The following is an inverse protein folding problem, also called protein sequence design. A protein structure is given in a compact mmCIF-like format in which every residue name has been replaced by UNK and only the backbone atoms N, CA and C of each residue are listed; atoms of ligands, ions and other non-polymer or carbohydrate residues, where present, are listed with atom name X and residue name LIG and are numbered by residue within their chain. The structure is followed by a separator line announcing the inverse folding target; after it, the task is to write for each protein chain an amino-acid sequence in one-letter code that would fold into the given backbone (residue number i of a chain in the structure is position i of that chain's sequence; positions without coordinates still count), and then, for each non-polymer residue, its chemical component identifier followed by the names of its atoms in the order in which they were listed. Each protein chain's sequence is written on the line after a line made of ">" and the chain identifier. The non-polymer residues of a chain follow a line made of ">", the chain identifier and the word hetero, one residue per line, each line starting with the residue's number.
data_IF_874158179026
#
_entry.id   IF_874158179026
#
_cell.length_a   1.000
_cell.length_b   1.000
_cell.length_c   1.000
_cell.angle_alpha   90.00
_cell.angle_beta   90.00
_cell.angle_gamma   90.00
#
_symmetry.space_group_name_H-M   'P 1'
#
loop_
_entity.id
_entity.type
_entity.pdbx_description
1 polymer ?
#
# COMPACT_ATOMS: atom_id res chain seq x y z
N UNK A 1 -3.81 -18.90 -14.35
CA UNK A 1 -5.13 -18.98 -13.99
C UNK A 1 -5.44 -17.44 -13.32
N UNK A 2 -6.45 -16.65 -13.78
CA UNK A 2 -6.75 -15.45 -12.85
C UNK A 2 -8.01 -15.18 -12.65
N UNK A 3 -8.26 -14.65 -11.25
CA UNK A 3 -9.45 -14.70 -10.70
C UNK A 3 -9.29 -13.68 -9.30
N UNK A 4 -10.76 -13.03 -8.64
CA UNK A 4 -10.59 -12.46 -7.94
C UNK A 4 -11.47 -13.02 -6.59
N UNK A 5 -10.43 -13.50 -5.36
CA UNK A 5 -10.11 -14.16 -4.53
C UNK A 5 -10.44 -13.33 -3.41
N UNK A 6 -11.40 -13.11 -2.39
CA UNK A 6 -11.09 -12.38 -1.09
C UNK A 6 -10.81 -10.86 -1.19
N UNK A 7 -11.60 -10.53 -2.19
CA UNK A 7 -11.30 -8.80 -2.79
C UNK A 7 -9.36 -8.57 -3.36
N UNK A 8 -9.12 -9.90 -4.04
CA UNK A 8 -7.40 -9.60 -3.96
C UNK A 8 -7.59 -10.55 -5.35
N UNK A 9 -6.61 -9.32 -6.44
CA UNK A 9 -6.72 -10.14 -7.49
C UNK A 9 -5.57 -11.14 -7.85
N UNK A 10 -6.19 -12.01 -7.81
CA UNK A 10 -5.19 -13.70 -7.66
C UNK A 10 -4.50 -14.12 -9.40
N UNK A 11 -3.33 -14.17 -9.53
CA UNK A 11 -3.27 -14.80 -11.02
C UNK A 11 -1.90 -16.20 -10.24
N UNK A 12 -2.16 -17.39 -10.96
CA UNK A 12 -1.50 -18.46 -10.99
C UNK A 12 -0.93 -18.80 -12.23
N UNK A 13 0.43 -18.83 -11.98
CA UNK A 13 1.66 -19.41 -13.05
C UNK A 13 2.04 -20.26 -13.43
N UNK A 14 2.25 -21.24 -14.03
CA UNK A 14 2.71 -22.57 -14.53
C UNK A 14 2.25 -23.70 -13.61
N UNK A 15 1.22 -23.48 -13.06
CA UNK A 15 0.73 -24.92 -12.47
C UNK A 15 -0.72 -24.09 -12.83
N UNK A 16 -1.72 -25.69 -11.75
CA UNK A 16 -3.48 -25.31 -11.02
C UNK A 16 -2.88 -25.27 -9.56
N UNK A 17 -3.22 -24.60 -8.85
CA UNK A 17 -3.69 -24.46 -7.23
C UNK A 17 -4.97 -24.50 -7.10
N UNK A 18 -5.37 -25.11 -5.59
CA UNK A 18 -6.82 -25.09 -5.24
C UNK A 18 -7.12 -23.97 -4.78
N UNK A 19 -8.08 -23.25 -5.06
CA UNK A 19 -8.58 -22.03 -4.10
C UNK A 19 -8.33 -22.34 -2.56
N UNK A 20 -8.59 -23.34 -2.05
CA UNK A 20 -7.93 -23.53 -0.27
C UNK A 20 -6.50 -23.51 0.13
N UNK A 21 -5.72 -23.67 -1.02
CA UNK A 21 -4.42 -23.36 -0.73
C UNK A 21 -4.34 -21.54 -0.98
N UNK A 22 -4.59 -21.17 -2.08
CA UNK A 22 -4.59 -19.53 -2.63
C UNK A 22 -5.28 -18.99 -1.35
N UNK A 23 -5.98 -19.41 -0.51
CA UNK A 23 -6.75 -18.36 0.43
C UNK A 23 -5.69 -18.74 2.38
N UNK A 24 -4.97 -19.50 1.73
CA UNK A 24 -3.82 -19.83 3.00
C UNK A 24 -2.98 -18.51 2.58
N UNK A 25 -2.60 -18.83 1.01
CA UNK A 25 -1.32 -17.51 0.75
C UNK A 25 -1.89 -16.18 1.28
N UNK A 26 -3.41 -15.96 1.10
CA UNK A 26 -3.73 -14.61 0.79
C UNK A 26 -3.75 -14.20 2.26
N UNK A 27 -3.58 -14.90 3.57
CA UNK A 27 -3.52 -14.97 4.56
C UNK A 27 -2.77 -14.85 5.55
N UNK A 28 -1.70 -15.82 4.80
CA UNK A 28 -0.24 -15.37 5.20
C UNK A 28 0.25 -14.07 5.26
N UNK A 29 -0.08 -13.39 3.60
CA UNK A 29 0.28 -11.74 3.41
C UNK A 29 -0.31 -10.90 4.20
N UNK A 30 -1.64 -11.60 4.67
CA UNK A 30 -2.60 -10.39 5.59
C UNK A 30 -1.66 -10.21 6.77
N UNK A 31 -1.60 -11.84 7.38
CA UNK A 31 -1.10 -11.97 8.65
C UNK A 31 0.51 -10.94 9.01
N UNK A 32 1.36 -11.24 7.52
CA UNK A 32 3.03 -11.01 7.47
C UNK A 32 2.25 -9.37 7.37
N UNK A 33 1.58 -8.63 6.74
CA UNK A 33 1.51 -7.12 6.88
C UNK A 33 -0.32 -6.35 7.29
N UNK A 34 -0.16 -6.68 8.57
CA UNK A 34 -1.49 -6.46 9.08
C UNK A 34 -2.47 -5.07 9.12
N UNK A 35 -1.53 -3.65 8.78
CA UNK A 35 -2.24 -2.38 8.71
C UNK A 35 -1.74 -2.53 6.97
N UNK A 36 -1.83 -3.24 6.27
CA UNK A 36 -1.86 -2.83 4.73
C UNK A 36 -3.16 -3.83 4.02
N UNK A 37 -3.27 -3.67 2.97
CA UNK A 37 -4.62 -4.17 2.39
C UNK A 37 -3.69 -4.64 0.96
N UNK A 38 -3.91 -6.01 0.72
CA UNK A 38 -3.51 -6.64 -0.27
C UNK A 38 -4.75 -6.48 -1.46
N UNK A 39 -3.89 -5.61 -2.53
CA UNK A 39 -4.08 -5.51 -3.55
C UNK A 39 -4.30 -6.93 -4.86
N UNK A 40 -2.83 -7.25 -5.23
CA UNK A 40 -3.06 -8.37 -6.11
C UNK A 40 -1.74 -9.86 -5.62
N UNK A 41 -1.99 -10.93 -5.85
CA UNK A 41 -1.03 -11.26 -5.38
C UNK A 41 -0.84 -12.79 -7.01
N UNK A 42 0.53 -12.76 -7.34
CA UNK A 42 1.11 -14.10 -8.40
C UNK A 42 2.20 -14.68 -7.55
N UNK A 43 1.21 -16.15 -8.15
CA UNK A 43 1.93 -17.21 -7.83
C UNK A 43 2.51 -17.89 -8.65
N UNK A 44 3.58 -18.48 -8.53
CA UNK A 44 4.67 -18.54 -9.82
C UNK A 44 4.69 -20.22 -9.03
N UNK A 45 4.10 -21.39 -9.50
CA UNK A 45 4.82 -22.87 -9.41
C UNK A 45 6.56 -23.16 -10.04
N UNK A 46 7.49 -23.38 -9.17
CA UNK A 46 8.49 -23.48 -9.72
C UNK A 46 9.09 -25.39 -8.98
N UNK A 47 7.91 -26.15 -9.48
CA UNK A 47 7.88 -27.44 -9.75
C UNK A 47 7.64 -28.04 -7.85
N UNK A 48 8.50 -28.18 -7.04
CA UNK A 48 7.76 -27.96 -5.30
C UNK A 48 8.20 -26.83 -4.60
N UNK A 49 8.08 -25.78 -5.40
CA UNK A 49 8.27 -24.39 -4.81
C UNK A 49 7.40 -23.76 -5.31
N UNK A 50 7.17 -22.00 -4.32
CA UNK A 50 5.96 -20.90 -5.16
C UNK A 50 6.47 -20.07 -5.01
N UNK A 51 6.46 -19.22 -5.72
CA UNK A 51 7.30 -17.51 -5.69
C UNK A 51 5.87 -16.65 -5.47
N UNK A 52 6.05 -15.95 -4.62
CA UNK A 52 4.99 -15.42 -4.04
C UNK A 52 5.18 -13.84 -4.64
N UNK A 53 4.51 -13.25 -5.43
CA UNK A 53 4.59 -11.94 -5.74
C UNK A 53 3.45 -11.03 -5.10
N UNK A 54 3.70 -9.99 -4.86
CA UNK A 54 2.39 -9.45 -4.06
C UNK A 54 2.81 -7.57 -4.31
N UNK A 55 1.27 -7.13 -4.78
CA UNK A 55 1.28 -5.59 -4.27
C UNK A 55 0.28 -5.19 -3.20
N UNK A 56 0.84 -4.26 -2.29
CA UNK A 56 0.38 -3.65 -1.09
C UNK A 56 -0.58 -2.49 -1.83
N UNK A 57 -1.46 -1.81 -1.35
CA UNK A 57 -2.21 -0.99 -1.25
C UNK A 57 -1.23 0.28 -0.68
N UNK A 58 -0.50 1.54 -2.13
CA UNK A 58 0.28 2.08 -1.52
C UNK A 58 -0.54 3.33 -0.91
N UNK A 59 -0.13 3.35 1.10
CA UNK A 59 -0.38 4.39 1.67
C UNK A 59 -0.29 5.86 1.15
N UNK A 60 -1.19 7.34 1.38
CA UNK A 60 -0.59 7.76 0.17
C UNK A 60 0.41 8.82 1.56
N UNK A 61 1.30 9.29 0.99
CA UNK A 61 2.38 10.10 1.43
C UNK A 61 2.03 11.28 2.10
N UNK A 62 2.10 11.46 3.30
CA UNK A 62 1.64 12.80 3.67
C UNK A 62 2.66 14.05 3.42
N UNK A 63 2.67 14.49 3.04
CA UNK A 63 3.92 16.32 2.96
C UNK A 63 3.97 16.72 4.32
N UNK A 64 4.89 16.38 5.18
CA UNK A 64 5.23 17.09 6.51
C UNK A 64 5.95 18.68 6.13
N UNK A 65 5.33 19.14 6.90
CA UNK A 65 6.20 20.84 6.69
C UNK A 65 7.31 21.23 8.00
N UNK A 66 8.36 21.92 7.87
CA UNK A 66 8.97 22.47 8.64
C UNK A 66 8.14 23.96 9.42
N UNK A 67 7.96 23.91 10.95
CA UNK A 67 7.37 25.75 11.15
C UNK A 67 8.43 25.93 12.22
N UNK A 68 8.93 27.10 12.43
CA UNK A 68 9.86 27.21 13.11
C UNK A 68 10.47 26.51 13.58
N UNK A 69 11.39 25.33 13.28
CA UNK A 69 12.49 24.40 13.66
C UNK A 69 11.77 22.98 13.91
N UNK A 70 10.49 22.48 14.16
CA UNK A 70 9.72 21.92 14.00
C UNK A 70 9.17 21.10 13.25
N UNK A 71 8.90 19.74 13.12
CA UNK A 71 8.12 18.96 11.79
C UNK A 71 6.80 18.97 12.63
N UNK A 72 5.92 19.32 11.82
CA UNK A 72 4.65 19.80 11.69
C UNK A 72 4.02 18.58 10.54
N UNK A 73 2.70 17.76 10.79
CA UNK A 73 2.48 16.92 9.78
C UNK A 73 1.93 17.46 8.77
N UNK A 74 0.16 17.55 9.05
CA UNK A 74 -0.97 18.19 8.61
C UNK A 74 -0.98 19.49 9.15
N UNK A 75 -1.83 20.52 8.35
CA UNK A 75 -1.92 21.80 8.58
C UNK A 75 -3.35 22.01 10.06
N UNK A 76 -3.57 20.89 10.55
CA UNK A 76 -4.51 20.76 11.65
C UNK A 76 -3.56 21.86 12.55
N UNK A 77 -2.70 21.48 12.78
CA UNK A 77 -1.74 22.13 13.89
C UNK A 77 -1.25 24.01 14.16
N UNK A 78 -1.50 24.55 12.92
CA UNK A 78 -1.36 25.82 12.54
C UNK A 78 -2.29 26.50 13.16
N UNK A 79 -1.07 27.36 13.92
CA UNK A 79 -1.99 28.61 14.36
C UNK A 79 -2.60 29.82 12.86
N UNK A 80 -3.79 30.56 13.37
CA UNK A 80 -4.56 31.25 12.39
C UNK A 80 -3.35 32.35 11.51
N UNK A 81 -2.58 32.72 11.90
CA UNK A 81 -1.51 33.73 11.51
C UNK A 81 -0.52 32.82 10.31
N UNK A 82 -0.18 31.32 10.73
CA UNK A 82 0.57 30.53 9.91
C UNK A 82 -0.10 29.78 8.71
N UNK A 83 -1.48 29.96 8.91
CA UNK A 83 -2.29 29.33 8.09
C UNK A 83 -2.66 30.34 6.98
N UNK A 84 -2.45 31.93 7.60
CA UNK A 84 -2.74 32.70 6.24
C UNK A 84 -1.30 33.09 5.52
N UNK A 85 -0.19 32.69 6.27
CA UNK A 85 0.95 32.74 5.45
C UNK A 85 0.84 31.39 4.01
N UNK A 86 0.56 30.71 4.96
CA UNK A 86 0.49 29.20 3.43
C UNK A 86 -0.37 29.57 2.44
N UNK A 87 -1.64 30.12 2.44
CA UNK A 87 -2.17 30.71 1.76
C UNK A 87 -1.99 31.00 0.52
N UNK A 88 -1.29 32.49 1.01
CA UNK A 88 -0.28 33.37 0.26
C UNK A 88 0.54 32.95 0.12
N UNK A 89 1.20 31.81 0.36
CA UNK A 89 2.69 31.19 -0.40
C UNK A 89 2.53 30.62 -1.96
N UNK A 90 3.28 31.29 -3.01
CA UNK A 90 3.47 31.32 -4.10
C UNK A 90 4.52 30.22 -4.39
N UNK A 91 3.59 29.05 -4.98
CA UNK A 91 4.48 27.84 -5.30
C UNK A 91 5.19 27.84 -6.65
N UNK A 92 6.63 28.03 -6.92
CA UNK A 92 6.79 27.90 -8.34
C UNK A 92 7.43 26.78 -8.33
N UNK A 93 6.69 26.31 -10.05
CA UNK A 93 6.85 25.12 -10.48
C UNK A 93 8.56 25.58 -11.42
N UNK A 94 9.38 24.24 -11.37
CA UNK A 94 10.70 23.57 -11.69
C UNK A 94 10.22 23.14 -12.70
#
# INVERSE_FOLDING_TARGET
>A
MKEVIDHVDVEVLNGEMSEDEIKEYIQYVKQKYPHETLTSLTLTVDGEFVDLHYCLQPEPIQRIRRITGYLVGTLDRFNDAKRAEEHDRVKHQV
#
